data_IF_317227468383
#
_entry.id   IF_317227468383
#
_cell.length_a   1.000
_cell.length_b   1.000
_cell.length_c   1.000
_cell.angle_alpha   90.00
_cell.angle_beta   90.00
_cell.angle_gamma   90.00
#
_symmetry.space_group_name_H-M   'P 1'
#
loop_
_entity.id
_entity.type
_entity.pdbx_description
1 polymer ?
#
# COMPACT_ATOMS: atom_id res chain seq x y z
N UNK A 1 -6.32 30.59 -16.33
CA UNK A 1 -6.59 28.95 -16.06
C UNK A 1 -7.34 28.52 -14.76
N UNK A 2 -8.50 28.21 -15.10
CA UNK A 2 -9.51 27.87 -14.29
C UNK A 2 -9.94 25.97 -14.34
N UNK A 3 -9.36 25.51 -13.19
CA UNK A 3 -10.01 24.43 -12.70
C UNK A 3 -11.39 23.99 -12.22
N UNK A 4 -12.60 23.48 -13.16
CA UNK A 4 -13.51 23.39 -12.58
C UNK A 4 -13.67 22.02 -11.71
N UNK A 5 -14.39 22.47 -10.33
CA UNK A 5 -14.63 20.83 -9.54
C UNK A 5 -15.59 20.41 -10.12
N UNK A 6 -15.46 19.24 -10.30
CA UNK A 6 -16.77 18.51 -11.20
C UNK A 6 -17.86 18.03 -10.12
N UNK A 7 -17.45 17.57 -8.78
CA UNK A 7 -17.88 17.32 -7.33
C UNK A 7 -17.56 17.08 -6.61
N UNK A 8 -18.39 17.82 -5.49
CA UNK A 8 -18.39 17.51 -3.98
C UNK A 8 -19.62 16.37 -3.32
N UNK A 9 -19.02 15.33 -3.17
CA UNK A 9 -19.34 14.26 -2.22
C UNK A 9 -19.24 14.48 -1.04
N UNK A 10 -20.51 14.69 -0.28
CA UNK A 10 -20.28 14.32 1.34
C UNK A 10 -20.96 13.07 1.78
N UNK A 11 -21.00 12.14 2.16
CA UNK A 11 -21.35 11.06 2.43
C UNK A 11 -20.73 10.08 3.48
N UNK A 12 -21.04 10.19 4.73
CA UNK A 12 -20.40 10.02 6.06
C UNK A 12 -19.19 9.55 6.08
N UNK A 13 -17.92 10.25 6.35
CA UNK A 13 -16.45 9.82 6.34
C UNK A 13 -15.49 9.86 4.70
N UNK A 14 -16.10 10.43 3.89
CA UNK A 14 -15.70 10.26 2.88
C UNK A 14 -15.59 11.56 1.52
N UNK A 15 -14.27 12.30 1.60
CA UNK A 15 -13.92 13.40 0.96
C UNK A 15 -13.05 12.96 0.08
N UNK A 16 -12.96 13.03 -1.40
CA UNK A 16 -12.71 13.02 -2.28
C UNK A 16 -12.46 14.17 -3.65
N UNK A 17 -11.89 14.13 -4.03
CA UNK A 17 -11.45 15.47 -5.16
C UNK A 17 -11.05 15.03 -6.72
N UNK A 18 -11.99 15.27 -7.75
CA UNK A 18 -11.21 14.59 -9.06
C UNK A 18 -11.63 15.97 -9.98
N UNK A 19 -10.50 16.08 -10.68
CA UNK A 19 -10.22 17.66 -11.71
C UNK A 19 -9.47 17.29 -12.94
N UNK A 20 -10.52 17.41 -14.08
CA UNK A 20 -9.90 16.89 -15.40
C UNK A 20 -8.67 17.80 -16.02
N UNK A 21 -7.07 17.77 -16.45
CA UNK A 21 -6.59 18.86 -17.33
C UNK A 21 -6.61 18.15 -18.93
N UNK A 22 -6.21 19.43 -19.57
CA UNK A 22 -6.32 19.39 -21.45
C UNK A 22 -4.59 19.41 -21.14
N UNK A 23 -3.92 18.53 -22.72
CA UNK A 23 -3.14 19.22 -23.33
C UNK A 23 -2.37 17.79 -24.09
N UNK A 24 -1.87 17.96 -24.88
CA UNK A 24 -1.48 17.32 -26.16
C UNK A 24 -0.59 16.23 -26.28
N UNK A 25 -0.69 15.44 -27.07
CA UNK A 25 0.14 13.75 -27.72
C UNK A 25 1.52 13.81 -27.80
N UNK A 26 2.06 12.61 -27.45
CA UNK A 26 3.01 12.21 -28.34
C UNK A 26 3.19 10.64 -27.40
N UNK A 27 3.43 9.80 -28.28
CA UNK A 27 3.55 8.22 -28.44
C UNK A 27 4.90 7.42 -28.19
N UNK A 28 5.47 6.09 -27.37
CA UNK A 28 5.48 4.67 -27.44
C UNK A 28 6.16 4.09 -26.71
N UNK A 29 5.77 3.08 -27.25
CA UNK A 29 5.83 1.87 -25.62
C UNK A 29 6.55 0.56 -26.79
N UNK A 30 7.07 -0.42 -26.19
CA UNK A 30 7.18 -2.04 -26.49
C UNK A 30 7.94 -2.58 -25.25
N UNK A 31 7.82 -4.23 -25.33
CA UNK A 31 7.74 -4.70 -23.99
C UNK A 31 8.86 -6.26 -23.84
N UNK A 32 8.85 -6.69 -22.51
CA UNK A 32 8.93 -7.88 -22.72
C UNK A 32 9.76 -8.55 -21.03
N UNK A 33 9.68 -9.85 -20.86
CA UNK A 33 8.45 -10.68 -20.81
C UNK A 33 9.17 -11.64 -19.57
N UNK A 34 8.46 -12.86 -18.85
CA UNK A 34 9.09 -14.27 -18.01
C UNK A 34 9.78 -13.88 -17.00
N UNK A 35 10.03 -14.58 -15.76
CA UNK A 35 8.90 -16.02 -15.34
C UNK A 35 9.70 -16.58 -14.20
N UNK A 36 8.86 -17.33 -13.70
CA UNK A 36 8.78 -18.33 -12.57
C UNK A 36 9.84 -18.62 -11.62
N UNK A 37 10.14 -18.65 -10.38
CA UNK A 37 10.32 -19.51 -9.15
C UNK A 37 9.29 -19.60 -7.61
N UNK A 38 8.82 -20.71 -7.96
CA UNK A 38 7.66 -21.37 -7.07
C UNK A 38 8.90 -22.05 -5.60
N UNK A 39 8.36 -21.02 -4.76
CA UNK A 39 9.16 -21.17 -2.68
C UNK A 39 7.82 -21.97 -2.33
N UNK A 40 7.87 -22.46 -1.58
CA UNK A 40 6.89 -23.30 -1.09
C UNK A 40 5.88 -22.24 0.16
N UNK A 41 5.23 -21.62 0.25
CA UNK A 41 4.60 -21.26 1.30
C UNK A 41 4.07 -21.79 2.31
N UNK A 42 3.40 -21.76 3.56
CA UNK A 42 2.30 -22.61 4.06
C UNK A 42 1.66 -21.49 4.21
N UNK A 43 0.09 -21.93 3.93
CA UNK A 43 -0.93 -20.82 4.11
C UNK A 43 -1.47 -21.10 5.45
N UNK A 44 -1.55 -19.77 6.32
CA UNK A 44 -2.34 -19.55 7.05
C UNK A 44 -3.89 -20.12 6.98
N UNK A 45 -3.84 -21.24 8.45
CA UNK A 45 -4.65 -22.03 8.47
C UNK A 45 -6.36 -21.03 7.97
N UNK A 46 -6.49 -21.69 7.03
CA UNK A 46 -7.91 -21.19 6.59
C UNK A 46 -9.46 -20.81 6.84
N UNK A 47 -10.15 -19.87 7.36
CA UNK A 47 -11.08 -20.01 6.93
C UNK A 47 -11.56 -18.51 6.45
N UNK A 48 -11.46 -18.14 5.14
CA UNK A 48 -11.48 -17.40 4.37
C UNK A 48 -12.92 -17.81 3.61
N UNK A 49 -14.51 -17.19 3.95
CA UNK A 49 -15.12 -17.29 3.29
C UNK A 49 -15.46 -16.02 2.57
N UNK A 50 -14.89 -16.39 1.15
CA UNK A 50 -15.66 -15.45 -0.23
C UNK A 50 -16.86 -15.16 -0.03
N UNK A 51 -17.50 -14.33 -0.04
CA UNK A 51 -19.09 -14.50 -0.56
C UNK A 51 -19.06 -13.03 -1.50
N UNK A 52 -19.69 -13.87 -2.34
CA UNK A 52 -19.72 -12.91 -3.68
C UNK A 52 -20.17 -11.65 -3.40
N UNK A 53 -18.91 -10.92 -4.14
CA UNK A 53 -19.44 -9.27 -4.52
C UNK A 53 -19.31 -8.46 -2.90
N UNK A 54 -18.81 -8.79 -1.69
CA UNK A 54 -19.48 -7.69 -0.26
C UNK A 54 -18.32 -7.67 0.68
N UNK A 55 -17.64 -8.69 0.63
CA UNK A 55 -16.57 -8.79 1.96
C UNK A 55 -15.01 -8.62 1.38
N UNK A 56 -14.57 -7.13 2.39
CA UNK A 56 -12.98 -6.78 2.51
C UNK A 56 -12.70 -8.29 3.43
N UNK A 57 -11.39 -9.23 3.24
CA UNK A 57 -11.23 -10.00 3.77
C UNK A 57 -10.47 -9.50 4.80
N UNK A 58 -10.94 -8.93 5.85
CA UNK A 58 -10.47 -9.14 7.14
C UNK A 58 -10.13 -10.75 7.89
N UNK A 59 -8.89 -11.08 8.04
CA UNK A 59 -8.64 -11.74 8.60
C UNK A 59 -7.76 -11.67 10.16
N UNK A 60 -8.80 -11.28 10.98
CA UNK A 60 -8.66 -10.71 12.70
C UNK A 60 -8.18 -12.20 13.09
N UNK A 61 -6.97 -12.77 13.15
CA UNK A 61 -6.89 -13.63 14.43
C UNK A 61 -5.91 -13.54 15.33
N UNK A 62 -6.51 -14.47 16.59
CA UNK A 62 -6.10 -13.94 17.91
C UNK A 62 -4.53 -14.50 17.76
N UNK A 63 -3.73 -13.68 18.45
CA UNK A 63 -2.32 -13.91 19.05
C UNK A 63 -1.80 -15.11 18.25
N UNK A 64 -1.02 -14.65 17.10
CA UNK A 64 -0.36 -15.90 16.27
C UNK A 64 1.25 -15.36 17.45
N UNK A 65 1.95 -17.02 17.23
CA UNK A 65 3.18 -17.08 17.92
C UNK A 65 3.75 -17.19 17.02
N UNK A 66 5.36 -16.38 16.63
CA UNK A 66 6.02 -16.29 15.85
C UNK A 66 6.93 -17.12 15.87
N UNK A 67 7.90 -18.41 14.86
CA UNK A 67 8.38 -18.78 15.21
C UNK A 67 9.55 -18.21 14.37
N UNK A 68 11.31 -18.20 14.91
CA UNK A 68 12.37 -17.70 14.00
C UNK A 68 12.46 -19.01 12.58
N UNK A 69 12.43 -18.25 11.71
CA UNK A 69 12.58 -18.62 10.22
C UNK A 69 11.30 -18.47 9.55
N UNK A 70 10.26 -18.32 10.33
CA UNK A 70 9.11 -18.82 9.60
C UNK A 70 8.48 -17.00 8.76
N UNK A 71 8.19 -17.48 7.44
CA UNK A 71 7.49 -16.64 6.10
C UNK A 71 5.88 -16.81 6.82
N UNK A 72 5.82 -15.48 7.06
CA UNK A 72 4.11 -14.85 7.13
C UNK A 72 3.89 -14.40 5.52
N UNK A 73 2.72 -14.84 4.84
CA UNK A 73 2.38 -14.44 3.98
C UNK A 73 0.71 -13.99 3.83
N UNK A 74 0.46 -12.50 3.07
CA UNK A 74 -1.22 -11.95 2.79
C UNK A 74 -1.50 -12.50 1.45
N UNK A 75 -2.36 -12.80 1.46
CA UNK A 75 -2.78 -13.74 0.03
C UNK A 75 -3.11 -11.70 -0.33
N UNK A 76 -4.13 -12.01 -2.10
CA UNK A 76 -4.76 -10.83 -2.53
C UNK A 76 -6.20 -10.46 -1.22
N UNK A 77 -5.90 -9.56 -1.03
CA UNK A 77 -7.15 -8.82 -0.15
C UNK A 77 -6.98 -9.21 1.52
N UNK A 78 -6.06 -10.02 1.59
CA UNK A 78 -5.67 -10.71 2.91
C UNK A 78 -4.95 -8.91 3.63
N UNK A 79 -5.97 -8.89 4.86
CA UNK A 79 -5.32 -7.77 5.58
C UNK A 79 -5.11 -8.73 7.11
N UNK A 80 -3.64 -8.82 7.41
CA UNK A 80 -3.63 -10.05 8.63
C UNK A 80 -3.33 -8.81 10.13
N UNK A 81 -3.27 -9.03 10.90
CA UNK A 81 -2.96 -8.44 12.40
C UNK A 81 -2.60 -9.18 13.29
N UNK A 82 -1.58 -9.19 14.04
CA UNK A 82 -0.96 -9.84 14.56
C UNK A 82 0.03 -9.26 16.31
N UNK A 83 -0.47 -9.54 17.20
CA UNK A 83 0.77 -8.99 18.59
C UNK A 83 1.72 -10.10 18.25
N UNK A 84 3.06 -9.03 18.23
CA UNK A 84 4.29 -9.41 18.25
C UNK A 84 5.53 -9.99 19.57
N UNK A 85 6.15 -11.30 19.87
CA UNK A 85 6.60 -11.47 20.89
C UNK A 85 7.30 -10.02 21.36
N UNK A 86 7.23 -9.97 22.89
CA UNK A 86 7.16 -8.65 23.59
C UNK A 86 6.74 -7.76 23.13
N UNK A 87 5.38 -7.79 23.15
CA UNK A 87 4.50 -6.63 23.14
C UNK A 87 3.36 -5.89 22.38
N UNK A 88 4.85 -5.82 20.83
CA UNK A 88 4.07 -4.74 19.82
C UNK A 88 3.09 -5.54 19.17
N UNK A 89 2.37 -4.57 18.23
CA UNK A 89 1.15 -5.01 17.06
C UNK A 89 1.77 -5.00 15.96
N UNK A 90 1.48 -5.56 15.02
CA UNK A 90 1.68 -5.91 13.63
C UNK A 90 0.12 -5.98 12.73
N UNK A 91 0.25 -5.08 11.57
CA UNK A 91 -0.41 -4.70 10.82
C UNK A 91 0.18 -5.46 9.59
N UNK A 92 -0.25 -6.52 8.89
CA UNK A 92 0.15 -6.41 7.13
C UNK A 92 -1.08 -6.24 6.38
N UNK A 93 -0.47 -5.51 5.06
CA UNK A 93 -1.43 -5.02 3.96
C UNK A 93 -1.36 -6.58 2.93
N UNK A 94 -2.29 -6.38 2.03
CA UNK A 94 -2.80 -7.72 1.42
C UNK A 94 -0.77 -7.38 0.32
N UNK A 95 -1.17 -8.92 -0.29
CA UNK A 95 0.69 -9.21 -0.80
C UNK A 95 1.71 -9.14 -0.12
N UNK A 96 1.41 -8.76 1.28
CA UNK A 96 3.16 -8.98 2.44
C UNK A 96 3.68 -9.83 2.45
N UNK A 97 4.46 -10.50 2.35
CA UNK A 97 5.82 -11.29 3.15
C UNK A 97 6.49 -10.92 3.93
N UNK A 98 6.77 -11.13 5.13
CA UNK A 98 7.69 -10.78 6.33
C UNK A 98 8.12 -12.27 6.98
N UNK A 99 9.27 -11.83 7.23
CA UNK A 99 10.40 -13.06 8.19
C UNK A 99 10.50 -12.33 9.66
N UNK A 100 10.38 -13.22 10.19
CA UNK A 100 11.14 -13.58 12.26
C UNK A 100 12.28 -13.86 12.21
N UNK A 101 13.16 -13.67 12.49
CA UNK A 101 14.84 -13.98 12.75
C UNK A 101 14.82 -14.09 13.60
N UNK A 102 14.66 -13.49 14.84
CA UNK A 102 14.59 -13.38 16.11
C UNK A 102 13.48 -13.04 16.78
N UNK A 103 13.37 -12.88 18.29
CA UNK A 103 12.08 -12.09 18.69
C UNK A 103 11.79 -10.53 18.40
N UNK A 104 13.01 -10.19 18.30
CA UNK A 104 13.04 -8.66 18.13
C UNK A 104 13.22 -8.41 16.79
N UNK A 105 13.82 -9.11 16.15
CA UNK A 105 14.27 -8.69 14.57
C UNK A 105 12.76 -9.53 13.31
N UNK A 106 12.44 -8.38 12.41
CA UNK A 106 11.74 -8.37 11.56
C UNK A 106 12.16 -8.03 10.57
N UNK A 107 11.98 -8.53 9.32
CA UNK A 107 12.51 -8.47 7.98
C UNK A 107 11.31 -8.74 7.21
N UNK A 108 10.96 -7.12 6.60
CA UNK A 108 10.02 -6.99 5.35
C UNK A 108 10.21 -7.69 3.94
N UNK A 109 10.21 -8.72 3.74
CA UNK A 109 10.64 -9.18 2.14
C UNK A 109 10.17 -8.48 0.91
N UNK A 110 8.56 -7.67 0.65
CA UNK A 110 7.81 -7.07 0.14
C UNK A 110 6.40 -7.25 0.50
N UNK A 111 5.70 -6.01 0.21
CA UNK A 111 4.65 -5.59 0.78
C UNK A 111 4.80 -4.02 2.03
N UNK A 112 3.73 -4.24 2.75
CA UNK A 112 3.60 -3.34 3.34
C UNK A 112 3.43 -3.80 4.70
N UNK A 113 3.76 -3.23 6.03
CA UNK A 113 3.46 -2.95 7.35
C UNK A 113 3.33 -1.92 8.07
N UNK A 114 2.22 -2.24 9.41
CA UNK A 114 2.51 -1.01 10.32
C UNK A 114 2.80 -1.77 11.62
N UNK A 115 3.62 -1.32 12.75
CA UNK A 115 4.35 -1.70 13.76
C UNK A 115 3.86 -0.48 15.21
N UNK A 116 3.33 -0.78 16.15
CA UNK A 116 2.85 -0.55 17.22
C UNK A 116 4.22 -1.01 18.20
N UNK A 117 4.90 -0.54 18.65
CA UNK A 117 6.27 -0.89 19.09
C UNK A 117 6.31 -0.59 20.60
N UNK A 118 6.52 -0.94 21.61
CA UNK A 118 6.43 -0.31 22.81
C UNK A 118 7.65 0.30 23.66
N UNK A 119 7.49 1.33 24.33
CA UNK A 119 8.71 2.47 24.14
C UNK A 119 9.45 1.32 25.61
N UNK A 120 10.56 1.59 24.35
CA UNK A 120 11.80 1.35 25.10
C UNK A 120 12.67 -0.09 24.24
N UNK A 121 11.31 -0.81 23.75
CA UNK A 121 11.78 -2.13 22.63
C UNK A 121 12.98 -1.45 21.94
N UNK A 122 13.51 -2.70 21.36
CA UNK A 122 14.88 -2.43 20.82
C UNK A 122 14.79 -3.41 19.51
N UNK A 123 13.67 -3.20 18.92
CA UNK A 123 13.42 -4.20 17.39
C UNK A 123 14.15 -3.71 16.38
N UNK A 124 14.71 -4.71 15.49
CA UNK A 124 15.24 -4.50 13.97
C UNK A 124 14.49 -4.59 13.31
N UNK A 125 14.26 -4.05 12.47
CA UNK A 125 13.14 -3.93 11.60
C UNK A 125 13.70 -3.75 9.92
N UNK A 126 13.97 -4.53 9.17
CA UNK A 126 14.52 -4.50 7.95
C UNK A 126 13.70 -4.28 6.41
N UNK A 127 14.45 -4.11 5.45
CA UNK A 127 13.84 -4.43 4.18
C UNK A 127 15.26 -5.40 3.64
N UNK A 128 14.95 -5.45 2.25
CA UNK A 128 16.07 -6.12 1.59
C UNK A 128 16.74 -4.86 1.41
N UNK A 129 16.72 -3.26 1.28
CA UNK A 129 17.59 -2.42 1.12
C UNK A 129 17.42 -1.77 2.05
N UNK A 130 16.79 -1.65 3.45
CA UNK A 130 17.11 -0.72 4.67
C UNK A 130 17.24 -1.79 6.05
N UNK A 131 17.72 -1.25 7.03
CA UNK A 131 17.98 -2.01 8.17
C UNK A 131 17.41 -0.74 9.35
N UNK A 132 16.55 -1.33 10.20
CA UNK A 132 16.58 -0.10 12.01
C UNK A 132 16.67 -0.83 12.75
N UNK A 133 17.07 0.14 13.07
CA UNK A 133 17.65 -0.91 15.02
C UNK A 133 17.43 -0.04 15.53
N UNK A 134 17.21 -0.68 17.10
CA UNK A 134 16.71 0.43 18.27
C UNK A 134 14.89 1.14 18.45
N UNK A 135 14.78 0.37 17.40
CA UNK A 135 12.69 0.62 17.05
C UNK A 135 11.95 0.78 18.26
N UNK A 136 11.47 1.64 18.46
CA UNK A 136 10.14 2.18 19.54
C UNK A 136 9.33 3.06 19.37
N UNK A 137 7.70 2.76 19.76
CA UNK A 137 6.67 3.50 18.88
C UNK A 137 6.42 2.87 17.38
N UNK A 138 5.80 3.67 16.63
CA UNK A 138 4.88 3.64 15.68
C UNK A 138 5.96 3.85 14.13
N UNK A 139 5.69 2.74 13.46
CA UNK A 139 6.43 2.27 12.43
C UNK A 139 5.45 2.06 10.96
N UNK A 140 6.37 2.77 9.55
CA UNK A 140 5.56 1.75 8.81
C UNK A 140 6.80 1.34 7.66
N UNK A 141 6.85 -0.16 7.15
CA UNK A 141 7.84 -0.27 6.22
C UNK A 141 7.37 -0.60 4.94
N UNK A 142 7.70 0.05 3.88
CA UNK A 142 7.30 -0.20 2.51
C UNK A 142 8.54 -1.21 1.55
N UNK A 143 8.73 -2.63 1.10
CA UNK A 143 9.40 -3.25 0.37
C UNK A 143 9.16 -3.34 -0.95
N UNK A 144 8.15 -2.44 -1.88
CA UNK A 144 8.21 -2.81 -3.34
C UNK A 144 9.66 -2.67 -4.23
N UNK A 145 9.53 -3.24 -5.46
CA UNK A 145 10.62 -3.35 -6.23
C UNK A 145 11.40 -2.19 -6.12
N UNK A 146 10.67 -0.92 -6.95
CA UNK A 146 11.14 0.22 -6.64
C UNK A 146 11.24 1.15 -5.54
N UNK A 147 10.72 0.96 -4.64
CA UNK A 147 11.45 1.72 -3.21
C UNK A 147 11.20 0.96 -2.24
N UNK A 148 11.90 1.02 -1.20
CA UNK A 148 12.51 0.59 -0.07
C UNK A 148 12.12 1.74 0.94
N UNK A 149 11.25 1.90 2.11
CA UNK A 149 11.02 3.16 3.10
C UNK A 149 10.64 2.20 4.09
N UNK A 150 11.37 3.14 5.57
CA UNK A 150 10.61 3.39 6.54
C UNK A 150 10.22 4.74 7.34
N UNK A 151 9.15 4.67 7.95
CA UNK A 151 8.86 5.87 8.03
C UNK A 151 8.39 5.62 9.61
N UNK A 152 8.73 6.38 10.23
CA UNK A 152 8.71 7.09 11.78
C UNK A 152 7.71 7.86 12.28
N UNK A 153 6.37 7.30 12.50
CA UNK A 153 5.34 8.23 12.60
C UNK A 153 5.06 8.78 13.71
N UNK A 154 5.51 8.42 14.88
CA UNK A 154 5.77 8.62 16.29
C UNK A 154 6.42 7.31 17.13
N UNK A 155 7.88 7.63 17.04
CA UNK A 155 8.71 7.51 17.51
C UNK A 155 10.28 7.44 17.55
N UNK A 156 11.33 6.22 17.50
CA UNK A 156 12.80 6.47 17.53
C UNK A 156 13.30 5.24 17.03
N UNK A 157 14.13 5.74 15.80
CA UNK A 157 14.60 4.04 15.39
C UNK A 157 16.16 5.04 14.87
N UNK A 158 17.17 3.98 14.79
CA UNK A 158 18.57 4.55 14.12
C UNK A 158 18.69 3.94 12.78
N UNK A 159 19.48 4.27 11.80
CA UNK A 159 19.58 3.74 10.59
C UNK A 159 21.61 3.97 10.56
N UNK A 160 22.13 2.76 9.45
CA UNK A 160 23.81 3.08 9.32
C UNK A 160 23.20 3.78 7.68
N UNK A 161 24.55 4.81 7.76
CA UNK A 161 24.42 5.00 6.43
C UNK A 161 25.35 3.87 5.47
N UNK A 162 25.83 4.33 4.38
CA UNK A 162 27.10 3.60 3.71
C UNK A 162 28.13 3.69 4.17
N UNK A 163 28.45 4.36 5.20
CA UNK A 163 29.71 4.60 5.67
C UNK A 163 29.51 3.37 7.23
N UNK A 164 28.30 3.26 7.59
CA UNK A 164 28.19 1.94 9.11
C UNK A 164 28.08 3.22 10.34
N UNK A 165 27.46 4.18 9.66
CA UNK A 165 27.55 5.43 11.01
C UNK A 165 25.91 5.31 11.20
N UNK A 166 26.08 5.32 12.28
CA UNK A 166 24.55 5.11 13.15
C UNK A 166 23.97 6.61 13.17
N UNK A 167 23.04 6.66 12.60
CA UNK A 167 22.34 7.99 12.64
C UNK A 167 20.50 7.38 13.01
N UNK A 168 20.30 8.75 13.40
CA UNK A 168 18.85 8.96 14.23
C UNK A 168 17.59 8.91 12.78
N UNK A 169 16.81 8.22 12.73
CA UNK A 169 15.57 8.07 12.29
C UNK A 169 14.66 8.79 13.22
N UNK A 170 14.23 10.47 13.78
CA UNK A 170 13.11 10.54 14.21
C UNK A 170 11.16 10.75 13.94
N UNK A 171 10.69 10.66 14.93
CA UNK A 171 9.51 10.84 14.88
C UNK A 171 9.33 12.54 13.38
N UNK A 172 8.35 11.73 12.85
CA UNK A 172 7.84 12.67 11.85
C UNK A 172 8.53 12.89 10.38
N UNK A 173 9.29 11.73 10.41
CA UNK A 173 10.60 11.29 9.27
C UNK A 173 10.47 10.04 9.00
N UNK A 174 10.65 9.98 7.15
CA UNK A 174 11.14 8.73 6.51
C UNK A 174 12.39 8.88 6.00
N UNK A 175 12.91 7.61 5.87
CA UNK A 175 13.91 7.08 5.37
C UNK A 175 13.32 6.39 3.94
N UNK A 176 14.17 6.62 2.81
CA UNK A 176 13.31 6.30 1.36
C UNK A 176 14.88 5.48 1.01
N UNK A 177 14.93 4.60 0.56
CA UNK A 177 15.93 4.19 -0.33
C UNK A 177 15.31 4.18 -1.84
N UNK A 178 15.70 4.34 -2.39
CA UNK A 178 15.93 4.31 -4.11
C UNK A 178 17.35 4.16 -5.26
N UNK A 179 17.35 3.12 -6.11
CA UNK A 179 18.22 2.84 -6.48
C UNK A 179 20.35 3.43 -5.73
N UNK A 180 20.06 2.65 -4.56
CA UNK A 180 20.88 2.79 -4.03
C UNK A 180 20.80 4.04 -3.05
N UNK A 181 20.41 5.33 -3.18
CA UNK A 181 20.31 6.77 -2.60
C UNK A 181 19.65 6.42 -1.37
N UNK A 182 19.81 6.71 -0.16
CA UNK A 182 19.48 7.03 1.09
C UNK A 182 18.98 8.01 0.87
N UNK A 183 17.56 8.82 1.66
CA UNK A 183 17.33 10.17 1.69
C UNK A 183 15.89 10.07 2.61
N UNK A 184 16.71 11.33 3.52
CA UNK A 184 15.68 11.17 4.69
C UNK A 184 14.67 11.90 4.14
N UNK A 185 13.00 11.92 4.00
CA UNK A 185 11.86 13.10 3.95
C UNK A 185 11.03 13.27 5.07
N UNK A 186 10.56 14.50 5.28
CA UNK A 186 9.34 14.88 5.99
C UNK A 186 8.21 13.61 5.50
N UNK A 187 7.64 12.86 6.43
CA UNK A 187 5.97 12.29 6.16
C UNK A 187 4.87 13.07 5.46
N UNK A 188 4.11 12.49 4.74
CA UNK A 188 3.54 12.82 4.65
C UNK A 188 2.05 12.32 4.95
N UNK A 189 0.90 12.89 4.21
CA UNK A 189 -0.34 12.46 4.68
C UNK A 189 -0.98 11.32 4.81
N UNK A 190 -0.34 11.02 3.87
CA UNK A 190 -0.44 9.54 3.16
C UNK A 190 0.12 8.67 4.44
N UNK A 191 1.60 8.60 4.97
CA UNK A 191 2.31 8.36 6.23
C UNK A 191 1.50 8.41 7.25
N UNK A 192 0.41 9.05 7.44
CA UNK A 192 -0.41 9.66 9.04
C UNK A 192 -1.51 9.12 8.76
N UNK A 193 -2.31 8.66 7.63
CA UNK A 193 -3.77 8.28 7.47
C UNK A 193 -3.74 6.67 7.96
N UNK A 194 -2.67 6.09 7.84
CA UNK A 194 -2.55 4.55 8.57
C UNK A 194 -3.17 4.50 9.76
N UNK A 195 -3.05 5.33 10.70
CA UNK A 195 -3.59 5.25 12.05
C UNK A 195 -4.97 5.85 12.80
N UNK A 196 -5.35 5.95 11.31
CA UNK A 196 -6.74 6.21 11.59
C UNK A 196 -7.63 5.15 10.89
N UNK A 197 -7.08 4.11 10.38
CA UNK A 197 -7.66 3.03 9.51
C UNK A 197 -8.23 3.41 7.94
N UNK A 198 -8.09 4.25 7.44
CA UNK A 198 -8.48 4.79 6.29
C UNK A 198 -6.67 4.75 5.20
N UNK A 199 -7.54 4.59 3.74
CA UNK A 199 -6.52 4.52 2.55
C UNK A 199 -6.60 6.00 2.35
N UNK A 200 -5.32 6.59 2.21
CA UNK A 200 -5.02 7.89 1.46
C UNK A 200 -4.91 7.70 0.01
N UNK A 201 -5.73 8.48 -0.71
CA UNK A 201 -4.94 8.38 -2.31
C UNK A 201 -4.15 9.91 -2.59
N UNK A 202 -4.11 10.81 -1.83
CA UNK A 202 -3.67 12.22 -1.84
C UNK A 202 -1.94 11.94 -2.32
N UNK A 203 -1.40 12.58 -3.85
CA UNK A 203 0.09 12.43 -3.27
C UNK A 203 0.28 11.33 -4.35
N UNK A 204 -0.87 10.26 -5.18
CA UNK A 204 -0.28 9.41 -5.82
C UNK A 204 -1.14 9.29 -7.14
N UNK A 205 -0.13 8.90 -7.82
CA UNK A 205 -1.02 9.04 -9.60
C UNK A 205 -1.80 7.98 -9.60
N UNK A 206 -2.92 7.99 -10.39
CA UNK A 206 -4.03 7.78 -10.41
C UNK A 206 -4.13 5.77 -10.20
N UNK A 207 -3.26 5.50 -11.76
CA UNK A 207 -2.71 4.12 -11.76
C UNK A 207 -2.29 3.82 -10.27
N UNK A 208 -1.16 4.21 -9.91
CA UNK A 208 -0.71 3.42 -8.35
C UNK A 208 -1.82 3.61 -7.00
N UNK A 209 -2.80 4.28 -7.07
CA UNK A 209 -4.20 4.44 -6.59
C UNK A 209 -5.02 3.42 -7.12
N UNK A 210 -4.88 3.10 -8.47
CA UNK A 210 -5.57 1.99 -8.62
C UNK A 210 -5.09 0.51 -7.90
N UNK A 211 -3.68 0.41 -8.42
CA UNK A 211 -2.79 -0.67 -8.66
C UNK A 211 -2.97 -0.98 -6.80
N UNK A 212 -3.47 -0.29 -6.38
CA UNK A 212 -3.42 -0.43 -4.72
C UNK A 212 -4.69 -0.89 -4.32
N UNK A 213 -5.92 -0.06 -5.00
CA UNK A 213 -7.17 -0.58 -5.00
C UNK A 213 -7.63 -2.38 -5.05
N UNK A 214 -6.76 -2.49 -6.51
CA UNK A 214 -6.43 -4.34 -6.97
C UNK A 214 -5.69 -4.60 -6.07
N UNK A 215 -4.89 -4.78 -5.17
CA UNK A 215 -4.24 -5.71 -4.13
C UNK A 215 -5.65 -5.49 -3.17
N UNK A 216 -6.01 -4.71 -2.77
CA UNK A 216 -7.29 -4.31 -1.09
C UNK A 216 -8.26 -5.66 -1.76
N UNK A 217 -9.05 -5.51 -2.96
CA UNK A 217 -10.35 -6.03 -2.89
C UNK A 217 -10.15 -7.48 -3.83
N UNK A 218 -8.40 -7.67 -4.56
CA UNK A 218 -8.60 -9.24 -4.94
C UNK A 218 -8.80 -8.92 -6.32
N UNK A 219 -8.64 -8.13 -7.48
CA UNK A 219 -8.90 -7.46 -8.42
C UNK A 219 -7.85 -7.40 -9.65
N UNK A 220 -8.40 -7.91 -10.69
CA UNK A 220 -7.10 -7.80 -11.93
C UNK A 220 -7.87 -6.42 -12.32
N UNK A 221 -7.24 -5.06 -12.50
CA UNK A 221 -6.41 -4.04 -13.63
C UNK A 221 -6.32 -3.89 -14.63
N UNK A 222 -7.14 -3.54 -15.72
CA UNK A 222 -6.69 -3.50 -17.05
C UNK A 222 -6.14 -1.72 -17.85
N UNK A 223 -5.80 -1.38 -17.62
CA UNK A 223 -5.89 -0.18 -18.62
C UNK A 223 -6.00 -0.12 -20.36
N UNK A 224 -6.85 0.39 -21.13
CA UNK A 224 -7.15 -0.21 -22.26
C UNK A 224 -6.78 1.57 -22.44
N UNK A 225 -5.58 1.49 -23.18
CA UNK A 225 -5.14 2.50 -23.62
C UNK A 225 -3.34 3.03 -22.74
N UNK A 226 -2.74 4.18 -23.09
CA UNK A 226 -1.37 4.42 -22.27
C UNK A 226 -2.12 4.90 -21.03
N UNK A 227 -1.12 4.60 -20.36
CA UNK A 227 -1.50 4.61 -18.85
C UNK A 227 -1.10 6.47 -18.60
N UNK A 228 -0.22 6.69 -19.45
CA UNK A 228 0.68 8.03 -18.99
C UNK A 228 -0.97 9.00 -19.47
N UNK A 229 -1.42 9.04 -20.26
CA UNK A 229 -2.44 9.58 -20.99
C UNK A 229 -3.54 9.51 -19.82
N UNK A 230 -4.00 8.20 -18.73
CA UNK A 230 -4.80 8.25 -17.87
C UNK A 230 -4.20 8.88 -16.68
N UNK A 231 -3.15 8.84 -16.21
CA UNK A 231 -2.66 9.67 -15.48
C UNK A 231 -2.82 11.25 -15.12
N UNK A 232 -2.98 11.78 -16.52
CA UNK A 232 -2.92 13.26 -16.70
C UNK A 232 -4.05 13.79 -16.64
N UNK A 233 -5.28 12.68 -16.89
CA UNK A 233 -6.78 13.27 -17.43
C UNK A 233 -7.27 13.48 -15.86
N UNK A 234 -7.08 11.77 -15.07
CA UNK A 234 -7.71 11.71 -13.80
C UNK A 234 -6.53 11.67 -13.00
N UNK A 235 -7.09 12.47 -11.66
CA UNK A 235 -5.91 12.50 -10.29
C UNK A 235 -7.02 11.85 -9.00
N UNK A 236 -7.16 10.82 -8.77
CA UNK A 236 -7.94 9.95 -7.73
C UNK A 236 -7.31 10.74 -6.14
N UNK A 237 -7.53 11.75 -5.35
CA UNK A 237 -7.43 12.25 -4.34
C UNK A 237 -8.46 12.37 -2.73
N UNK A 238 -8.34 12.13 -2.12
CA UNK A 238 -8.26 11.80 -0.98
C UNK A 238 -8.62 10.28 0.02
N UNK A 239 -9.57 10.62 1.06
CA UNK A 239 -9.49 9.15 2.37
C UNK A 239 -10.64 8.54 2.20
N UNK A 240 -10.29 7.20 2.40
CA UNK A 240 -11.81 6.25 2.53
C UNK A 240 -11.31 5.37 3.66
N UNK A 241 -13.03 5.44 4.38
CA UNK A 241 -12.08 3.97 5.52
C UNK A 241 -11.73 2.63 4.96
N UNK A 242 -10.69 2.15 5.76
CA UNK A 242 -10.49 0.35 4.97
C UNK A 242 -11.60 -0.51 4.50
N UNK A 243 -13.10 0.47 5.49
CA UNK A 243 -14.14 -0.77 5.15
C UNK A 243 -14.74 -0.25 3.71
N UNK A 244 -14.68 0.23 3.20
CA UNK A 244 -15.01 1.13 2.11
C UNK A 244 -15.37 -0.42 0.84
N UNK A 245 -16.49 -0.73 0.50
CA UNK A 245 -16.40 -1.78 -0.34
C UNK A 245 -15.88 -1.73 -1.84
N UNK A 246 -15.24 -2.28 -2.77
CA UNK A 246 -14.93 -1.75 -4.34
C UNK A 246 -16.10 -1.90 -5.11
N UNK A 247 -17.32 -1.79 -4.86
CA UNK A 247 -18.81 -1.53 -5.36
C UNK A 247 -18.92 -0.17 -4.99
N UNK A 248 -18.38 0.44 -3.50
CA UNK A 248 -18.74 1.83 -3.74
C UNK A 248 -17.59 3.22 -3.92
N UNK A 249 -15.98 1.94 -4.32
CA UNK A 249 -15.28 2.36 -5.11
C UNK A 249 -15.29 2.71 -6.88
N UNK A 250 -15.51 1.51 -7.63
CA UNK A 250 -15.73 1.76 -8.47
C UNK A 250 -17.13 2.72 -9.13
N UNK A 251 -18.25 2.71 -8.33
CA UNK A 251 -19.45 3.85 -8.21
C UNK A 251 -18.91 5.21 -8.13
N UNK A 252 -18.02 5.42 -6.99
CA UNK A 252 -17.44 6.83 -6.83
C UNK A 252 -16.72 7.01 -8.30
N UNK A 253 -16.02 6.31 -8.86
CA UNK A 253 -14.75 6.58 -9.60
C UNK A 253 -16.37 6.92 -10.78
N UNK A 254 -16.98 6.26 -11.49
CA UNK A 254 -17.87 5.92 -12.30
C UNK A 254 -18.77 7.73 -12.18
N UNK A 255 -19.10 7.95 -10.73
CA UNK A 255 -20.27 9.37 -11.07
C UNK A 255 -18.82 10.35 -10.80
N UNK A 256 -17.63 10.44 -11.39
CA UNK A 256 -16.72 11.27 -11.12
C UNK A 256 -16.26 11.30 -12.85
N UNK A 257 -17.27 10.49 -13.50
CA UNK A 257 -16.69 10.31 -15.10
C UNK A 257 -15.05 9.55 -15.44
N UNK A 258 -15.14 8.92 -14.79
CA UNK A 258 -13.89 7.58 -15.42
C UNK A 258 -14.52 6.28 -15.97
N UNK A 259 -14.17 6.47 -17.22
CA UNK A 259 -14.80 5.06 -18.04
C UNK A 259 -14.08 4.04 -17.52
N UNK A 260 -14.74 2.92 -16.63
CA UNK A 260 -14.75 2.05 -16.27
C UNK A 260 -16.18 1.00 -16.53
N UNK A 261 -15.22 -0.33 -16.56
CA UNK A 261 -16.06 -1.46 -16.40
C UNK A 261 -15.74 -2.37 -15.34
N UNK A 262 -16.57 -3.25 -14.30
CA UNK A 262 -16.24 -4.13 -13.80
C UNK A 262 -16.82 -5.40 -14.16
N UNK A 263 -16.19 -6.09 -14.34
CA UNK A 263 -16.16 -8.03 -15.42
C UNK A 263 -16.23 -8.81 -13.25
N UNK A 264 -17.31 -8.76 -13.51
CA UNK A 264 -17.29 -9.67 -11.68
C UNK A 264 -16.91 -11.05 -12.15
N UNK A 265 -17.28 -11.91 -13.35
CA UNK A 265 -16.74 -13.14 -13.38
C UNK A 265 -15.33 -13.09 -13.63
N UNK A 266 -14.67 -12.16 -13.89
CA UNK A 266 -13.12 -12.40 -14.40
C UNK A 266 -12.56 -11.88 -13.10
N UNK A 267 -13.12 -10.86 -12.33
CA UNK A 267 -13.22 -9.89 -10.97
C UNK A 267 -11.75 -9.28 -11.45
N UNK A 268 -11.87 -8.31 -12.36
CA UNK A 268 -11.24 -7.91 -13.14
C UNK A 268 -11.99 -5.78 -13.58
N UNK A 269 -11.41 -4.93 -13.41
CA UNK A 269 -11.56 -3.72 -13.18
C UNK A 269 -11.16 -3.17 -14.77
N UNK A 270 -12.09 -2.72 -15.57
CA UNK A 270 -10.91 -2.28 -16.66
C UNK A 270 -11.30 -0.72 -17.19
N UNK A 271 -10.08 0.34 -17.48
CA UNK A 271 -10.44 1.58 -17.58
C UNK A 271 -10.19 1.35 -18.67
N UNK A 272 -11.01 2.54 -19.49
CA UNK A 272 -11.13 3.09 -20.60
C UNK A 272 -10.52 3.97 -21.12
N UNK A 273 -9.65 4.58 -21.97
CA UNK A 273 -9.37 6.31 -22.77
C UNK A 273 -10.74 5.96 -22.65
N UNK A 274 -11.04 7.36 -22.58
CA UNK A 274 -12.27 8.31 -22.79
C UNK A 274 -12.72 8.54 -24.07
N UNK A 275 -13.93 7.84 -24.16
CA UNK A 275 -14.34 7.51 -25.76
C UNK A 275 -15.07 8.85 -26.17
N UNK A 276 -14.94 10.18 -25.62
CA UNK A 276 -15.41 11.32 -25.83
C UNK A 276 -14.38 12.26 -26.92
N UNK A 277 -14.27 11.60 -28.00
CA UNK A 277 -13.93 12.44 -29.13
C UNK A 277 -14.14 12.13 -30.86
N UNK A 278 -15.58 11.51 -31.12
CA UNK A 278 -15.67 11.94 -31.92
C UNK A 278 -16.73 12.99 -32.67
#
# INVERSE_FOLDING_TARGET
MTAGLIGLFSVIGVTIYLTQRSIAKQQKISPGLAEKKTQSFIPLQRAVKYSDTSTTAYHLTAQYEFKPGERLVTDSAEFFKASLPGGGMLYMDPLTVIRFTQQHHLELLSGEIYLFLPKGSRYELSTPKLRLFNAAGQFQLTAYPAQHAAAAIGGLAYYTDRKATPLKLPAGKKLVESNGVMAITALTKADYAVKDNKFNFEEFSFTTNMDRVARWYNVRLRYQGDTVGINRKYVFEGSMSRETTLKTIIKILTDCGVPLSLDSSNRQVIIYPDSTRN
#
